data_IF_433999124171
#
_entry.id   IF_433999124171
#
_cell.length_a   1.000
_cell.length_b   1.000
_cell.length_c   1.000
_cell.angle_alpha   90.00
_cell.angle_beta   90.00
_cell.angle_gamma   90.00
#
_symmetry.space_group_name_H-M   'P 1'
#
loop_
_entity.id
_entity.type
_entity.pdbx_description
1 polymer ?
#
# COMPACT_ATOMS: atom_id res chain seq x y z
N UNK A 1 10.89 -13.92 15.08
CA UNK A 1 11.57 -13.75 14.76
C UNK A 1 12.37 -13.28 13.80
N UNK A 2 12.85 -12.14 13.35
CA UNK A 2 13.37 -12.03 11.75
C UNK A 2 14.44 -12.63 11.69
N UNK A 3 15.10 -13.67 10.25
CA UNK A 3 15.78 -14.04 9.78
C UNK A 3 17.63 -13.31 10.70
N UNK A 4 18.38 -14.05 10.40
CA UNK A 4 20.11 -13.24 10.58
C UNK A 4 20.57 -12.08 9.85
N UNK A 5 19.77 -12.01 8.48
CA UNK A 5 19.95 -11.14 8.22
C UNK A 5 18.54 -9.68 7.73
N UNK A 6 17.73 -9.88 8.66
CA UNK A 6 16.78 -8.89 9.05
C UNK A 6 17.02 -8.04 9.77
N UNK A 7 16.50 -6.71 10.65
CA UNK A 7 16.30 -5.87 11.12
C UNK A 7 16.38 -6.44 12.97
N UNK A 8 17.89 -5.55 13.75
CA UNK A 8 17.83 -6.39 14.88
C UNK A 8 16.62 -5.72 16.11
N UNK A 9 16.58 -5.78 17.23
CA UNK A 9 15.45 -5.33 17.76
C UNK A 9 15.81 -3.94 18.25
N UNK A 10 17.24 -3.76 18.15
CA UNK A 10 17.59 -2.38 18.36
C UNK A 10 16.99 -1.14 16.92
N UNK A 11 17.72 -1.75 15.87
CA UNK A 11 16.92 -0.92 14.60
C UNK A 11 15.64 -0.97 14.67
N UNK A 12 14.61 -1.90 15.32
CA UNK A 12 13.38 -1.65 15.25
C UNK A 12 12.54 -0.77 16.48
N UNK A 13 13.35 -0.90 17.16
CA UNK A 13 13.20 0.30 18.40
C UNK A 13 13.30 1.71 18.48
N UNK A 14 15.00 1.70 17.42
CA UNK A 14 15.56 2.95 16.97
C UNK A 14 14.30 3.21 15.51
N UNK A 15 13.57 2.61 15.04
CA UNK A 15 12.57 2.76 14.01
C UNK A 15 11.38 3.39 14.75
N UNK A 16 10.90 2.35 15.66
CA UNK A 16 9.67 3.03 16.39
C UNK A 16 9.33 4.17 17.35
N UNK A 17 10.51 4.98 17.48
CA UNK A 17 11.01 6.11 18.20
C UNK A 17 11.50 7.26 17.32
N UNK A 18 11.08 6.90 15.78
CA UNK A 18 11.47 7.75 14.69
C UNK A 18 10.32 8.61 14.20
N UNK A 19 10.26 9.17 13.22
CA UNK A 19 9.65 9.88 12.39
C UNK A 19 9.04 8.58 11.37
N UNK A 20 7.82 8.37 10.76
CA UNK A 20 7.65 7.47 9.93
C UNK A 20 8.64 7.35 8.69
N UNK A 21 9.09 8.74 7.88
CA UNK A 21 9.79 8.71 6.68
C UNK A 21 10.79 8.23 7.49
N UNK A 22 11.93 8.91 8.68
CA UNK A 22 13.16 8.55 9.07
C UNK A 22 13.03 7.01 9.70
N UNK A 23 11.75 6.26 9.77
CA UNK A 23 11.76 5.04 10.51
C UNK A 23 11.82 3.78 9.05
N UNK A 24 11.54 4.10 8.13
CA UNK A 24 11.39 3.93 6.77
C UNK A 24 12.94 3.90 6.25
N UNK A 25 13.76 4.98 6.08
CA UNK A 25 14.97 5.40 5.51
C UNK A 25 16.05 4.44 6.12
N UNK A 26 15.78 4.28 7.61
CA UNK A 26 16.54 3.37 8.55
C UNK A 26 16.45 1.79 8.13
N UNK A 27 15.17 1.46 7.66
CA UNK A 27 14.79 0.13 7.57
C UNK A 27 14.68 -0.24 6.08
N UNK A 28 14.98 0.56 5.28
CA UNK A 28 15.29 0.22 3.98
C UNK A 28 15.94 -0.45 3.07
N UNK A 29 17.05 -0.73 3.79
CA UNK A 29 18.19 -1.64 3.57
C UNK A 29 17.98 -2.96 3.80
N UNK A 30 17.02 -3.23 5.07
CA UNK A 30 16.40 -4.52 5.53
C UNK A 30 14.66 -4.91 5.46
N UNK A 31 14.05 -3.94 4.73
CA UNK A 31 13.10 -4.00 4.33
C UNK A 31 12.30 -5.61 3.95
N UNK A 32 12.78 -5.59 2.92
CA UNK A 32 12.46 -6.99 1.94
C UNK A 32 12.34 -8.07 3.08
N UNK A 33 13.68 -8.19 4.09
CA UNK A 33 13.54 -9.40 4.80
C UNK A 33 12.77 -9.28 5.99
N UNK A 34 11.94 -8.09 5.89
CA UNK A 34 11.00 -8.09 7.09
C UNK A 34 9.09 -8.71 6.81
N UNK A 35 8.19 -9.32 7.54
CA UNK A 35 6.95 -9.60 6.82
C UNK A 35 6.45 -8.61 6.32
N UNK A 36 6.36 -7.00 6.57
CA UNK A 36 5.90 -5.74 6.30
C UNK A 36 6.00 -5.81 4.78
N UNK A 37 7.57 -6.50 3.81
CA UNK A 37 7.29 -6.66 2.48
C UNK A 37 5.61 -7.29 2.28
N UNK A 38 5.16 -6.70 1.17
CA UNK A 38 3.86 -7.28 0.62
C UNK A 38 4.38 -8.85 0.21
N UNK A 39 3.80 -9.71 0.14
CA UNK A 39 4.33 -11.23 0.08
C UNK A 39 4.24 -11.34 -1.78
N UNK A 40 4.86 -11.88 -2.38
CA UNK A 40 4.70 -12.24 -3.92
C UNK A 40 3.37 -12.95 -4.47
N UNK A 41 2.70 -13.80 -3.79
CA UNK A 41 1.21 -14.08 -4.11
C UNK A 41 0.12 -13.26 -4.19
N UNK A 42 0.27 -12.42 -3.34
CA UNK A 42 -0.34 -11.36 -3.61
C UNK A 42 -0.06 -10.00 -4.32
N UNK A 43 0.66 -9.89 -4.86
CA UNK A 43 1.43 -9.08 -5.31
C UNK A 43 1.07 -10.17 -7.28
N UNK A 44 1.06 -11.35 -7.39
CA UNK A 44 0.66 -12.24 -8.49
C UNK A 44 -1.09 -12.39 -8.77
N UNK A 45 -1.55 -12.49 -7.49
CA UNK A 45 -2.96 -12.51 -7.41
C UNK A 45 -3.89 -10.90 -7.96
N UNK A 46 -2.91 -10.44 -7.69
CA UNK A 46 -3.59 -8.28 -7.94
C UNK A 46 -2.79 -8.52 -9.42
N UNK A 47 -2.30 -8.55 -9.49
CA UNK A 47 -1.78 -8.91 -11.20
C UNK A 47 -2.59 -9.17 -11.67
N UNK A 48 -3.05 -10.53 -11.99
CA UNK A 48 -3.92 -11.68 -13.01
C UNK A 48 -5.55 -10.86 -12.82
N UNK A 49 -5.75 -10.56 -11.41
CA UNK A 49 -7.41 -9.72 -11.30
C UNK A 49 -7.14 -8.38 -12.45
N UNK A 50 -5.83 -7.36 -12.81
CA UNK A 50 -5.79 -6.48 -13.11
C UNK A 50 -5.97 -6.49 -14.67
N UNK A 51 -4.90 -7.79 -14.45
CA UNK A 51 -4.75 -8.33 -16.48
C UNK A 51 -6.21 -8.63 -17.07
N UNK A 52 -7.29 -9.09 -16.83
CA UNK A 52 -8.39 -8.90 -17.39
C UNK A 52 -8.94 -7.93 -17.51
N UNK A 53 -9.09 -6.39 -16.69
CA UNK A 53 -9.25 -5.54 -17.04
C UNK A 53 -8.96 -4.19 -17.60
N UNK A 54 -7.26 -4.09 -17.93
CA UNK A 54 -6.50 -3.66 -19.22
C UNK A 54 -7.06 -3.62 -19.92
N UNK A 55 -6.10 -2.57 -21.51
CA UNK A 55 -4.86 -2.33 -21.14
C UNK A 55 -4.70 -1.11 -20.66
N UNK A 56 -3.17 -0.90 -19.47
CA UNK A 56 -2.83 0.13 -19.03
C UNK A 56 -1.85 0.78 -19.92
N UNK A 57 -1.61 2.25 -19.90
CA UNK A 57 -0.73 2.73 -20.38
C UNK A 57 0.41 3.34 -19.42
N UNK A 58 -0.43 4.15 -18.29
CA UNK A 58 0.66 4.87 -17.39
C UNK A 58 0.20 4.29 -16.16
N UNK A 59 1.20 3.95 -15.40
CA UNK A 59 0.77 3.11 -13.82
C UNK A 59 1.61 4.01 -12.81
N UNK A 60 0.73 4.11 -12.09
CA UNK A 60 1.57 4.89 -10.34
C UNK A 60 1.57 3.52 -9.50
N UNK A 61 2.58 3.31 -8.72
CA UNK A 61 2.82 2.71 -7.38
C UNK A 61 2.87 3.51 -6.28
N UNK A 62 1.34 3.90 -5.80
CA UNK A 62 1.64 4.93 -4.67
C UNK A 62 2.13 3.99 -2.94
N UNK A 63 3.00 4.62 -2.67
CA UNK A 63 3.82 4.51 -1.24
C UNK A 63 4.51 2.95 -1.73
N UNK A 64 5.11 3.09 -2.67
CA UNK A 64 5.74 2.14 -3.53
C UNK A 64 7.08 1.10 -2.60
N UNK A 65 7.52 1.94 -1.37
CA UNK A 65 8.71 1.42 -0.56
C UNK A 65 9.51 0.59 -1.52
N UNK A 66 9.89 -0.15 -1.56
CA UNK A 66 11.31 -0.88 -2.05
C UNK A 66 10.63 -1.62 -3.51
N UNK A 67 9.70 -0.83 -3.93
CA UNK A 67 9.44 -0.97 -5.83
C UNK A 67 8.31 -2.56 -5.89
N UNK A 68 8.14 -2.82 -4.66
CA UNK A 68 7.22 -4.27 -4.88
C UNK A 68 5.89 -3.83 -5.94
N UNK A 69 5.15 -2.88 -5.64
CA UNK A 69 4.08 -3.31 -6.77
C UNK A 69 4.26 -2.12 -8.31
N UNK A 70 5.69 -1.89 -8.43
CA UNK A 70 6.00 -1.65 -10.06
C UNK A 70 6.77 -3.05 -10.53
N UNK A 71 6.32 -3.85 -9.73
CA UNK A 71 6.73 -5.70 -10.48
C UNK A 71 5.22 -6.02 -10.50
N UNK A 72 4.08 -5.75 -10.32
CA UNK A 72 3.10 -5.78 -10.82
C UNK A 72 2.67 -4.59 -12.37
N UNK A 73 3.00 -3.57 -12.41
CA UNK A 73 2.86 -2.52 -12.54
C UNK A 73 4.10 -2.40 -14.22
N UNK A 74 5.00 -2.88 -14.32
CA UNK A 74 5.74 -2.99 -14.85
C UNK A 74 5.06 -4.34 -16.21
N UNK A 75 4.18 -5.63 -15.65
CA UNK A 75 3.78 -6.32 -16.34
C UNK A 75 2.43 -6.10 -16.95
N UNK A 76 1.56 -5.10 -16.51
CA UNK A 76 0.47 -4.37 -17.03
C UNK A 76 0.58 -3.36 -17.36
N UNK A 77 1.57 -2.67 -17.71
CA UNK A 77 1.82 -1.00 -18.53
C UNK A 77 2.47 -1.30 -19.52
N UNK A 78 2.11 0.23 -20.95
CA UNK A 78 2.99 -0.08 -22.17
C UNK A 78 4.08 1.05 -22.18
N UNK A 79 3.15 2.04 -21.85
CA UNK A 79 4.07 3.49 -21.99
C UNK A 79 4.82 3.56 -20.38
N UNK A 80 4.49 3.95 -19.39
CA UNK A 80 5.51 4.07 -18.23
C UNK A 80 5.23 3.84 -16.84
N UNK A 81 5.85 3.34 -15.79
CA UNK A 81 5.63 3.57 -14.75
C UNK A 81 6.14 3.75 -13.57
N UNK A 82 5.43 5.04 -12.06
CA UNK A 82 6.09 5.93 -11.39
C UNK A 82 6.00 5.31 -10.63
N UNK A 83 6.77 5.22 -9.19
CA UNK A 83 6.70 4.74 -8.10
C UNK A 83 6.72 6.19 -7.30
N UNK A 84 6.08 6.29 -6.51
CA UNK A 84 5.89 7.81 -5.02
C UNK A 84 5.67 7.11 -4.10
N UNK A 85 7.15 7.54 -3.41
CA UNK A 85 7.13 7.25 -1.55
C UNK A 85 7.68 8.56 -0.93
N UNK A 86 7.75 8.94 0.28
CA UNK A 86 8.43 9.90 0.40
C UNK A 86 9.59 9.80 1.33
N UNK A 87 10.04 8.09 1.33
CA UNK A 87 11.37 7.69 2.10
C UNK A 87 12.61 7.42 1.31
N UNK A 88 13.41 8.52 1.28
CA UNK A 88 14.56 8.64 0.13
C UNK A 88 15.24 7.31 0.21
N UNK A 89 15.08 6.73 1.52
CA UNK A 89 15.90 4.97 1.42
C UNK A 89 15.25 4.11 0.75
N UNK A 90 13.94 4.13 0.95
CA UNK A 90 13.27 3.21 0.41
C UNK A 90 12.88 3.58 -1.31
N UNK A 91 13.06 4.59 -2.10
CA UNK A 91 13.60 4.71 -3.41
C UNK A 91 14.60 4.54 -3.75
N UNK A 92 15.66 4.54 -2.89
CA UNK A 92 17.15 4.19 -3.28
C UNK A 92 17.41 2.75 -3.23
N UNK A 93 16.91 2.05 -2.45
CA UNK A 93 16.52 0.47 -2.77
C UNK A 93 15.73 0.17 -3.77
N UNK A 94 14.36 0.68 -4.20
CA UNK A 94 13.38 0.44 -5.68
C UNK A 94 14.57 0.86 -6.93
N UNK A 95 15.21 1.73 -6.49
CA UNK A 95 16.12 2.17 -8.21
C UNK A 95 17.23 1.08 -8.59
N UNK A 96 17.53 0.33 -7.45
CA UNK A 96 18.37 -1.08 -7.80
C UNK A 96 18.15 -1.79 -8.58
N UNK A 97 16.67 -2.32 -8.40
CA UNK A 97 15.72 -3.12 -9.05
C UNK A 97 15.09 -3.05 -10.43
N UNK A 98 14.99 -1.61 -10.77
CA UNK A 98 14.43 -1.74 -12.50
C UNK A 98 14.96 -2.43 -13.57
N UNK A 99 13.94 -3.45 -13.77
CA UNK A 99 14.02 -4.50 -14.86
C UNK A 99 14.65 -3.35 -15.99
N UNK A 100 15.85 -4.52 -16.46
CA UNK A 100 16.79 -3.50 -18.34
C UNK A 100 15.49 -3.15 -19.31
N UNK A 101 14.58 -4.34 -19.17
CA UNK A 101 13.45 -4.55 -20.30
C UNK A 101 11.87 -4.05 -19.73
N UNK A 102 11.07 -3.04 -20.33
CA UNK A 102 10.02 -2.66 -20.26
C UNK A 102 9.57 -1.68 -19.63
N UNK A 103 8.40 -1.01 -19.55
CA UNK A 103 8.25 0.73 -19.55
C UNK A 103 9.11 1.01 -19.25
N UNK A 104 9.05 2.48 -19.22
CA UNK A 104 10.07 3.59 -18.63
C UNK A 104 9.75 3.61 -17.68
N UNK A 105 10.67 3.63 -16.27
CA UNK A 105 10.63 3.77 -14.74
C UNK A 105 10.85 4.56 -14.12
N UNK A 106 10.08 5.97 -13.75
CA UNK A 106 10.06 7.17 -12.36
C UNK A 106 10.08 6.35 -11.60
N UNK A 107 11.03 7.58 -10.41
CA UNK A 107 10.82 7.60 -9.35
C UNK A 107 10.44 9.01 -8.76
N UNK A 108 9.30 9.17 -8.42
CA UNK A 108 9.34 10.63 -7.33
C UNK A 108 9.22 10.65 -5.95
N UNK A 109 9.79 11.40 -5.29
CA UNK A 109 9.84 11.43 -3.58
C UNK A 109 8.67 12.47 -3.23
N UNK A 110 7.63 11.82 -3.00
CA UNK A 110 6.53 12.94 -2.84
C UNK A 110 5.36 12.59 -1.41
N UNK A 111 5.11 13.05 -0.73
CA UNK A 111 3.69 12.52 -0.10
C UNK A 111 2.38 12.35 -0.74
N UNK A 112 1.83 10.80 -0.41
CA UNK A 112 0.68 10.60 -1.12
C UNK A 112 0.22 11.71 -0.99
N UNK A 113 -0.48 12.55 -0.29
CA UNK A 113 -1.51 13.70 0.32
C UNK A 113 -1.15 14.78 -0.11
N UNK A 114 -0.04 14.71 -1.68
CA UNK A 114 0.37 15.95 -1.86
C UNK A 114 1.06 15.36 -3.44
N UNK A 115 0.07 15.07 -3.88
CA UNK A 115 1.17 14.54 -5.56
C UNK A 115 1.18 15.47 -6.61
N UNK A 116 2.21 15.23 -7.11
CA UNK A 116 2.86 16.33 -7.91
C UNK A 116 2.53 15.81 -9.65
N UNK A 117 0.84 15.52 -9.55
CA UNK A 117 0.30 14.81 -10.86
C UNK A 117 -1.06 15.58 -10.93
N UNK A 118 -1.36 15.45 -12.46
CA UNK A 118 -2.70 16.02 -12.75
C UNK A 118 -3.50 15.13 -14.15
N UNK A 119 -3.97 13.88 -14.00
CA UNK A 119 -4.53 13.07 -14.81
C UNK A 119 -4.00 12.41 -15.59
N UNK A 120 -2.78 11.51 -14.72
CA UNK A 120 -1.58 11.51 -15.78
C UNK A 120 -1.48 9.83 -15.81
N UNK A 121 -2.41 8.99 -15.29
CA UNK A 121 -2.46 7.54 -15.21
C UNK A 121 -3.44 7.19 -15.54
N UNK A 122 -3.47 5.68 -15.79
CA UNK A 122 -4.68 4.88 -16.15
C UNK A 122 -4.36 3.92 -14.92
N UNK A 123 -3.75 3.85 -14.49
CA UNK A 123 -3.76 2.50 -13.18
C UNK A 123 -2.83 3.20 -11.89
N UNK A 124 -3.63 3.16 -10.63
CA UNK A 124 -3.03 3.24 -9.48
C UNK A 124 -2.89 2.47 -8.69
N UNK A 125 -1.79 1.49 -8.29
CA UNK A 125 -1.99 0.62 -7.36
C UNK A 125 -1.05 1.39 -5.88
N UNK A 126 -1.39 0.38 -4.87
CA UNK A 126 -1.10 0.67 -3.37
C UNK A 126 -0.97 -0.47 -2.68
N UNK A 127 0.08 -1.02 -1.96
CA UNK A 127 0.27 -2.07 -1.18
C UNK A 127 1.05 -2.05 -0.05
N UNK A 128 -0.09 -2.42 1.49
CA UNK A 128 0.75 -2.26 2.56
C UNK A 128 0.60 -0.57 2.91
N UNK A 129 0.34 0.37 2.24
CA UNK A 129 0.63 1.30 3.43
C UNK A 129 -0.52 2.24 4.13
N UNK A 130 -1.76 1.31 3.73
CA UNK A 130 -2.74 2.50 4.61
C UNK A 130 -2.85 2.24 6.11
N UNK A 131 -1.86 1.44 6.71
CA UNK A 131 -1.80 1.77 8.18
C UNK A 131 -1.22 3.08 8.29
N UNK A 132 -0.82 3.28 7.48
CA UNK A 132 0.03 4.87 7.87
C UNK A 132 -0.50 5.83 7.91
N UNK A 133 -2.01 5.59 7.39
CA UNK A 133 -2.89 7.40 7.41
C UNK A 133 -4.05 6.94 8.31
N UNK A 134 -3.96 8.05 8.88
CA UNK A 134 -5.35 8.56 9.75
C UNK A 134 -6.49 8.27 9.35
N UNK A 135 -7.65 7.94 9.91
CA UNK A 135 -8.94 8.01 9.22
C UNK A 135 -9.38 8.81 8.55
N UNK A 136 -8.97 10.11 9.58
CA UNK A 136 -9.29 11.82 8.90
C UNK A 136 -8.31 12.05 7.74
N UNK A 137 -7.48 11.18 7.45
CA UNK A 137 -6.22 11.86 6.24
C UNK A 137 -6.71 10.88 5.15
N UNK A 138 -7.82 9.72 5.43
CA UNK A 138 -8.51 9.41 4.10
C UNK A 138 -9.33 9.98 3.17
N UNK A 139 -9.93 10.85 3.41
CA UNK A 139 -10.62 12.02 2.17
C UNK A 139 -10.02 12.24 1.52
N UNK A 140 -8.72 13.24 1.83
CA UNK A 140 -7.73 14.10 1.08
C UNK A 140 -6.75 12.87 0.32
N UNK A 141 -6.37 11.83 0.56
CA UNK A 141 -5.57 10.88 -0.17
C UNK A 141 -6.35 10.47 -0.95
N UNK A 142 -7.67 10.03 -0.79
CA UNK A 142 -8.69 9.64 -2.36
C UNK A 142 -8.89 10.64 -3.18
N UNK A 143 -9.20 11.90 -2.62
CA UNK A 143 -9.28 13.23 -3.60
C UNK A 143 -8.15 12.89 -4.40
N UNK A 144 -6.91 13.02 -3.86
CA UNK A 144 -5.02 13.01 -4.14
C UNK A 144 -5.18 12.16 -5.53
N UNK A 145 -5.77 10.56 -5.36
CA UNK A 145 -5.59 9.53 -5.57
C UNK A 145 -6.54 9.81 -6.94
N UNK A 146 -7.82 10.25 -6.74
CA UNK A 146 -8.99 10.45 -7.85
C UNK A 146 -8.37 11.77 -9.00
N UNK A 147 -7.62 12.69 -8.56
CA UNK A 147 -6.91 13.53 -9.29
C UNK A 147 -5.71 13.39 -10.33
N UNK A 148 -5.02 12.12 -9.91
CA UNK A 148 -4.29 12.22 -10.55
C UNK A 148 -4.36 10.37 -11.90
N UNK A 149 -5.73 10.10 -11.74
CA UNK A 149 -6.26 8.88 -12.61
C UNK A 149 -6.71 10.01 -13.67
N UNK A 150 -6.72 9.17 -15.23
CA UNK A 150 -7.46 9.49 -16.11
C UNK A 150 -8.91 9.42 -15.96
N UNK A 151 -9.82 9.95 -16.57
CA UNK A 151 -11.61 9.62 -16.67
C UNK A 151 -10.84 8.16 -17.18
N UNK A 152 -11.75 7.19 -16.52
CA UNK A 152 -11.84 5.63 -16.83
C UNK A 152 -10.70 5.21 -16.25
N UNK A 153 -10.07 5.58 -15.34
CA UNK A 153 -8.68 5.41 -14.40
C UNK A 153 -9.68 4.24 -13.59
N UNK A 154 -8.69 3.52 -12.95
CA UNK A 154 -8.63 2.84 -11.72
C UNK A 154 -7.17 2.75 -10.36
N UNK A 155 -7.80 2.96 -9.55
CA UNK A 155 -7.41 2.70 -8.41
C UNK A 155 -7.77 1.35 -7.64
N UNK A 156 -6.40 0.67 -7.21
CA UNK A 156 -6.22 -0.82 -7.33
C UNK A 156 -5.53 -1.16 -5.59
N UNK A 157 -6.09 -1.81 -4.95
CA UNK A 157 -5.22 -2.34 -3.79
C UNK A 157 -5.51 -3.55 -3.12
N UNK A 158 -5.30 -4.75 -2.33
CA UNK A 158 -5.80 -5.58 -1.79
C UNK A 158 -5.67 -5.10 -0.68
N UNK A 159 -6.74 -6.13 0.12
CA UNK A 159 -7.89 -5.95 1.24
C UNK A 159 -7.85 -7.02 1.87
N UNK A 160 -6.72 -7.82 2.95
CA UNK A 160 -7.00 -8.59 3.80
C UNK A 160 -8.32 -8.93 5.26
N UNK A 161 -9.11 -9.70 5.14
CA UNK A 161 -9.59 -9.64 6.08
C UNK A 161 -9.43 -9.72 7.34
N UNK A 162 -10.22 -8.69 8.30
CA UNK A 162 -9.45 -8.77 9.40
C UNK A 162 -9.33 -10.54 10.32
N UNK A 163 -8.64 -10.63 11.06
CA UNK A 163 -8.50 -11.70 11.79
C UNK A 163 -9.79 -11.88 12.77
N UNK A 164 -10.12 -12.79 13.11
CA UNK A 164 -11.44 -12.89 14.23
C UNK A 164 -10.67 -12.77 15.34
N UNK A 165 -12.05 -12.21 16.32
CA UNK A 165 -11.79 -12.19 17.99
C UNK A 165 -11.64 -13.12 19.04
N UNK A 166 -11.86 -14.29 18.47
CA UNK A 166 -11.09 -15.28 18.71
C UNK A 166 -9.90 -16.42 18.82
N UNK A 167 -9.37 -15.20 17.54
CA UNK A 167 -7.71 -15.68 16.91
C UNK A 167 -6.86 -15.06 17.77
N UNK A 168 -5.33 -15.41 17.94
CA UNK A 168 -4.47 -14.39 19.03
C UNK A 168 -4.12 -13.55 18.10
N UNK A 169 -3.64 -13.84 16.46
CA UNK A 169 -3.58 -12.72 15.47
C UNK A 169 -4.91 -11.42 15.80
N UNK A 170 -5.61 -11.65 16.32
CA UNK A 170 -6.76 -10.55 16.47
C UNK A 170 -6.10 -9.44 18.01
N UNK A 171 -6.02 -9.93 19.06
CA UNK A 171 -5.26 -10.06 20.07
C UNK A 171 -3.86 -8.95 19.86
N UNK A 172 -3.28 -9.48 19.14
CA UNK A 172 -1.82 -9.16 18.51
C UNK A 172 -2.00 -7.96 18.16
N UNK A 173 -2.54 -7.88 16.87
CA UNK A 173 -3.05 -6.63 16.06
C UNK A 173 -3.57 -5.69 17.30
N UNK A 174 -4.40 -5.92 18.25
CA UNK A 174 -5.12 -4.82 18.91
C UNK A 174 -4.40 -4.38 20.25
N UNK A 175 -3.16 -5.29 20.70
CA UNK A 175 -2.18 -4.90 21.23
C UNK A 175 -1.45 -4.07 20.67
N UNK A 176 -0.84 -4.57 19.43
CA UNK A 176 -0.06 -3.46 18.80
C UNK A 176 -0.55 -1.91 18.37
N UNK A 177 -1.91 -1.80 17.59
CA UNK A 177 -2.01 -0.89 18.05
C UNK A 177 -2.43 -0.18 19.05
N UNK A 178 -2.70 -0.02 20.50
CA UNK A 178 -2.98 0.33 21.24
C UNK A 178 -1.46 0.70 21.97
N UNK A 179 -0.10 -0.05 22.22
CA UNK A 179 1.14 0.06 21.91
C UNK A 179 1.95 1.69 20.88
N UNK A 180 1.47 1.20 19.91
CA UNK A 180 1.52 2.46 19.16
C UNK A 180 0.80 3.82 19.39
N UNK A 181 -0.21 3.69 20.12
CA UNK A 181 -1.56 4.97 20.08
C UNK A 181 -0.39 5.65 21.81
N UNK A 182 -0.28 4.39 22.51
CA UNK A 182 0.49 5.18 23.43
C UNK A 182 1.68 6.14 23.55
N UNK A 183 2.46 5.50 22.89
CA UNK A 183 3.72 6.03 22.15
C UNK A 183 3.53 7.32 21.71
N UNK A 184 2.52 6.83 20.45
CA UNK A 184 2.25 8.40 19.61
C UNK A 184 1.55 9.45 21.01
N UNK A 185 0.83 9.41 22.04
CA UNK A 185 0.83 10.09 22.82
C UNK A 185 2.20 10.89 23.41
N UNK A 186 2.75 9.88 24.08
CA UNK A 186 3.90 10.50 24.93
C UNK A 186 5.32 10.53 24.06
N UNK A 187 5.40 10.49 22.75
CA UNK A 187 6.78 10.12 22.09
C UNK A 187 6.80 11.42 21.00
N UNK A 188 7.26 12.43 20.16
CA UNK A 188 7.21 13.25 19.28
C UNK A 188 8.35 13.31 18.37
N UNK A 189 8.57 13.02 17.00
CA UNK A 189 7.28 12.72 16.12
C UNK A 189 6.92 11.56 16.40
N UNK A 190 5.17 11.55 15.60
CA UNK A 190 4.30 10.26 15.82
C UNK A 190 4.93 9.53 14.79
N UNK A 191 4.63 7.97 14.75
CA UNK A 191 4.59 7.12 14.06
C UNK A 191 3.71 6.34 13.95
N UNK A 192 2.85 6.87 12.83
CA UNK A 192 1.47 6.31 12.65
C UNK A 192 2.13 4.81 11.82
N UNK A 193 1.14 3.86 12.46
CA UNK A 193 0.91 2.78 11.86
C UNK A 193 0.17 1.67 12.51
N UNK A 194 -1.32 1.67 12.09
CA UNK A 194 -2.35 0.75 13.08
C UNK A 194 -2.82 0.14 12.00
N UNK A 195 -3.21 -1.34 12.00
CA UNK A 195 -3.39 -2.27 11.47
C UNK A 195 -5.08 -2.29 11.33
N UNK A 196 -5.15 -1.84 12.17
CA UNK A 196 -6.85 -1.56 12.56
C UNK A 196 -7.96 -0.47 11.88
N UNK A 197 -7.22 0.49 11.91
CA UNK A 197 -7.87 2.42 11.36
C UNK A 197 -8.81 1.77 9.90
N UNK A 198 -7.92 0.89 9.44
CA UNK A 198 -8.56 0.83 7.90
C UNK A 198 -9.50 -0.43 7.24
N UNK A 199 -10.96 0.16 7.84
CA UNK A 199 -12.01 -0.67 8.08
C UNK A 199 -12.57 -0.28 6.35
N UNK A 200 -12.94 -1.76 5.86
CA UNK A 200 -13.11 -1.66 4.34
C UNK A 200 -14.44 -0.75 4.07
N UNK A 201 -15.52 -0.98 5.36
CA UNK A 201 -16.92 -0.43 5.22
C UNK A 201 -16.58 1.14 4.81
N UNK A 202 -15.53 1.71 5.69
CA UNK A 202 -15.18 3.31 6.08
C UNK A 202 -14.61 3.73 4.46
N UNK A 203 -13.45 3.05 4.33
CA UNK A 203 -12.48 2.81 2.70
C UNK A 203 -13.27 3.11 1.68
N UNK A 204 -14.54 2.04 1.59
CA UNK A 204 -15.21 2.12 0.41
C UNK A 204 -16.28 3.92 0.59
N UNK A 205 -16.54 4.17 1.69
CA UNK A 205 -17.75 5.13 2.00
C UNK A 205 -16.70 6.70 1.34
N UNK A 206 -15.22 6.49 1.69
CA UNK A 206 -14.49 7.74 1.54
C UNK A 206 -14.14 7.89 -0.10
N UNK A 207 -13.99 6.75 -0.56
CA UNK A 207 -13.91 6.33 -2.05
C UNK A 207 -14.95 6.86 -3.21
N UNK A 208 -16.09 6.67 -2.36
CA UNK A 208 -17.61 6.54 -3.06
C UNK A 208 -17.75 8.11 -2.71
N UNK A 209 -17.08 8.96 -1.97
CA UNK A 209 -17.14 10.58 -1.64
C UNK A 209 -16.60 11.18 -2.25
N UNK A 210 -15.26 10.51 -2.67
CA UNK A 210 -14.59 11.15 -3.54
C UNK A 210 -14.42 10.75 -5.05
N UNK A 211 -15.78 10.67 -5.48
CA UNK A 211 -16.22 10.15 -6.89
C UNK A 211 -15.76 9.01 -7.28
N UNK A 212 -15.12 8.10 -6.76
CA UNK A 212 -14.93 6.69 -7.09
C UNK A 212 -16.15 5.70 -7.27
N UNK A 213 -16.56 4.95 -8.51
CA UNK A 213 -17.40 3.43 -8.34
C UNK A 213 -16.85 2.64 -7.88
N UNK A 214 -16.82 2.02 -6.98
CA UNK A 214 -16.25 0.91 -5.93
C UNK A 214 -16.70 -0.18 -6.45
N UNK A 215 -15.51 -1.70 -7.12
CA UNK A 215 -16.02 -2.64 -7.22
C UNK A 215 -15.32 -3.86 -5.91
N UNK A 216 -15.77 -4.68 -5.03
CA UNK A 216 -14.96 -5.64 -4.39
C UNK A 216 -14.40 -6.88 -4.99
N UNK A 217 -13.55 -7.15 -5.59
CA UNK A 217 -13.15 -8.69 -6.44
C UNK A 217 -13.09 -9.29 -5.21
N UNK A 218 -13.34 -11.07 -5.24
CA UNK A 218 -12.75 -11.91 -4.20
C UNK A 218 -11.36 -12.19 -4.75
N UNK A 219 -9.72 -12.30 -4.28
CA UNK A 219 -8.61 -13.35 -4.72
C UNK A 219 -9.07 -14.22 -4.39
N UNK A 220 -9.42 -15.60 -5.28
CA UNK A 220 -9.91 -16.72 -5.02
C UNK A 220 -8.47 -17.81 -3.97
N UNK A 221 -7.43 -16.91 -4.47
CA UNK A 221 -6.15 -17.33 -4.33
C UNK A 221 -5.75 -17.66 -2.85
N UNK A 222 -6.73 -17.23 -1.91
CA UNK A 222 -6.27 -17.08 -0.63
C UNK A 222 -7.44 -17.77 0.26
N UNK A 223 -8.62 -18.49 -0.70
CA UNK A 223 -9.23 -19.24 0.27
C UNK A 223 -10.55 -18.27 0.59
N UNK A 224 -11.63 -19.06 0.95
CA UNK A 224 -12.81 -18.73 1.51
C UNK A 224 -12.74 -19.28 3.16
N UNK A 225 -13.44 -17.92 3.76
CA UNK A 225 -13.40 -18.19 5.66
C UNK A 225 -14.56 -19.91 5.62
N UNK A 226 -14.93 -20.07 6.80
CA UNK A 226 -16.19 -20.86 6.96
C UNK A 226 -17.33 -20.20 7.24
N UNK A 227 -17.90 -19.10 6.69
CA UNK A 227 -18.92 -18.45 6.42
C UNK A 227 -19.06 -17.91 5.20
N UNK A 228 -18.35 -18.48 3.97
CA UNK A 228 -18.09 -18.34 2.39
C UNK A 228 -17.98 -17.21 1.92
N UNK A 229 -17.14 -16.55 3.27
CA UNK A 229 -16.60 -14.77 2.67
C UNK A 229 -15.31 -15.20 2.82
N UNK A 230 -14.73 -14.39 1.23
CA UNK A 230 -13.56 -14.62 0.82
C UNK A 230 -12.32 -13.90 1.90
N UNK A 231 -11.10 -14.51 1.85
CA UNK A 231 -10.16 -14.22 2.67
C UNK A 231 -9.16 -12.86 2.30
N UNK A 232 -9.32 -12.48 1.09
CA UNK A 232 -9.01 -11.40 0.58
C UNK A 232 -9.48 -11.38 -0.62
N UNK A 233 -10.02 -9.78 -0.94
CA UNK A 233 -10.42 -8.63 -1.81
C UNK A 233 -9.51 -7.59 -2.04
N UNK A 234 -9.74 -7.49 -3.56
CA UNK A 234 -9.23 -6.51 -3.93
C UNK A 234 -10.18 -5.03 -4.00
N UNK A 235 -9.66 -4.06 -3.63
CA UNK A 235 -10.80 -3.22 -4.13
C UNK A 235 -10.58 -2.17 -5.55
N UNK A 236 -11.18 -2.25 -6.56
CA UNK A 236 -10.80 -1.39 -7.33
C UNK A 236 -11.72 -0.23 -7.28
N UNK A 237 -11.44 0.70 -7.07
CA UNK A 237 -12.02 2.16 -7.60
C UNK A 237 -11.68 2.99 -8.85
N UNK A 238 -12.79 2.91 -9.69
CA UNK A 238 -12.94 3.81 -11.11
C UNK A 238 -13.28 5.02 -10.42
N UNK A 239 -12.39 5.57 -11.55
CA UNK A 239 -12.83 6.95 -11.52
C UNK A 239 -13.91 7.59 -12.94
N UNK A 240 -15.01 7.87 -13.07
CA UNK A 240 -15.98 7.86 -14.06
C UNK A 240 -15.07 8.47 -15.23
N UNK A 241 -15.67 8.73 -16.47
CA UNK A 241 -15.66 9.25 -17.97
C UNK A 241 -15.98 10.95 -17.34
#
# INVERSE_FOLDING_TARGET
>A
MFGPEGPTLRELAVQALSSVERGYDLLAPKFDRTPFRTPGSVLDAVAAALERTGPYDDGLDLCCGTGAGLDVLTRLCRGSVTGVDFSAGMLSVARARVPAAGPRVAWVRADARALPFTAAFDLVVSFGAFGHFLPRELPGLFTQVHSVLRPGGRFAFPVLAPPRPATPGYWMLLGFDAVMRVRNALWRPPFVMYYRAFRLGDVRRELERAGFRVELQPLPEFGRRRDGSPRARMVVARRPD
#
